data_IF_166379597379
#
_entry.id   IF_166379597379
#
_cell.length_a   1.000
_cell.length_b   1.000
_cell.length_c   1.000
_cell.angle_alpha   90.00
_cell.angle_beta   90.00
_cell.angle_gamma   90.00
#
_symmetry.space_group_name_H-M   'P 1'
#
loop_
_entity.id
_entity.type
_entity.pdbx_description
1 polymer ?
#
# COMPACT_ATOMS: atom_id res chain seq x y z
N UNK A 1 -12.57 -23.37 -2.81
CA UNK A 1 -11.40 -22.87 -3.89
C UNK A 1 -10.65 -22.57 -2.18
N UNK A 2 -9.41 -22.29 -2.65
CA UNK A 2 -8.03 -21.91 -1.48
C UNK A 2 -7.89 -20.78 -1.59
N UNK A 3 -8.05 -20.18 -2.22
CA UNK A 3 -8.12 -18.82 -2.45
C UNK A 3 -9.19 -17.54 -3.05
N UNK A 4 -9.05 -16.36 -2.37
CA UNK A 4 -9.39 -15.01 -2.64
C UNK A 4 -8.46 -14.41 -3.10
N UNK A 5 -8.80 -13.03 -4.42
CA UNK A 5 -7.99 -12.12 -4.48
C UNK A 5 -8.78 -10.93 -3.45
N UNK A 6 -8.08 -10.04 -3.08
CA UNK A 6 -8.24 -9.12 -2.26
C UNK A 6 -7.93 -8.21 -2.87
N UNK A 7 -8.50 -7.25 -3.29
CA UNK A 7 -8.40 -5.30 -3.84
C UNK A 7 -8.13 -4.55 -2.39
N UNK A 8 -7.06 -3.84 -2.58
CA UNK A 8 -6.54 -2.28 -1.60
C UNK A 8 -6.59 -1.30 -2.56
N UNK A 9 -7.73 -0.72 -2.32
CA UNK A 9 -7.94 0.73 -3.10
C UNK A 9 -7.01 1.86 -1.86
N UNK A 10 -6.18 2.68 -2.88
CA UNK A 10 -5.52 3.48 -2.33
C UNK A 10 -5.59 4.61 -3.27
N UNK A 11 -5.68 6.07 -1.77
CA UNK A 11 -6.33 7.14 -3.05
C UNK A 11 -5.71 8.37 -2.09
N UNK A 12 -5.07 9.21 -2.86
CA UNK A 12 -4.27 10.35 -2.07
C UNK A 12 -5.58 11.62 -2.09
N UNK A 13 -6.22 11.77 -0.87
CA UNK A 13 -7.06 12.89 -1.06
C UNK A 13 -5.96 14.18 -0.75
N UNK A 14 -6.80 15.61 -1.00
CA UNK A 14 -6.00 16.88 -0.35
C UNK A 14 -4.58 16.27 -0.16
N UNK A 15 -3.77 15.63 -1.16
CA UNK A 15 -2.56 15.90 -0.78
C UNK A 15 -1.71 16.98 -1.76
N UNK A 16 -0.25 17.44 -0.61
CA UNK A 16 0.31 18.23 -1.05
C UNK A 16 0.85 18.02 -2.59
N UNK A 17 0.90 18.12 -3.39
CA UNK A 17 1.85 17.62 -5.18
C UNK A 17 2.46 18.53 -5.39
N UNK A 18 2.44 19.55 -4.80
CA UNK A 18 3.56 20.89 -4.60
C UNK A 18 4.84 20.50 -4.19
N UNK A 19 4.39 19.68 -3.03
CA UNK A 19 6.24 19.00 -2.40
C UNK A 19 6.59 17.99 -2.54
N UNK A 20 5.39 16.54 -3.19
CA UNK A 20 6.36 15.55 -3.88
C UNK A 20 5.88 15.42 -5.20
N UNK A 21 6.95 14.13 -5.82
CA UNK A 21 6.71 14.11 -7.29
C UNK A 21 5.80 12.92 -7.21
N UNK A 22 5.89 12.14 -6.40
CA UNK A 22 5.79 10.98 -6.58
C UNK A 22 4.95 9.96 -5.30
N UNK A 23 4.90 9.02 -4.86
CA UNK A 23 4.79 8.11 -3.28
C UNK A 23 4.51 7.39 -3.51
N UNK A 24 5.43 6.55 -3.14
CA UNK A 24 4.97 5.03 -3.25
C UNK A 24 4.35 4.21 -2.05
N UNK A 25 3.18 3.34 -2.38
CA UNK A 25 2.51 2.49 -0.99
C UNK A 25 3.06 1.13 -1.29
N UNK A 26 4.01 0.37 -0.63
CA UNK A 26 3.91 -0.78 -0.14
C UNK A 26 3.09 -1.97 0.57
N UNK A 27 2.45 -2.53 0.06
CA UNK A 27 1.33 -3.15 0.32
C UNK A 27 2.21 -5.00 0.79
N UNK A 28 1.87 -5.39 2.64
CA UNK A 28 2.33 -6.70 2.19
C UNK A 28 0.94 -7.70 3.31
N UNK A 29 0.78 -8.81 2.77
CA UNK A 29 0.00 -9.89 3.66
C UNK A 29 1.09 -10.47 3.79
N UNK A 30 1.35 -11.12 4.96
CA UNK A 30 1.92 -12.33 5.42
C UNK A 30 0.97 -13.02 6.72
N UNK A 31 0.75 -14.51 6.22
CA UNK A 31 0.07 -15.28 6.66
C UNK A 31 1.45 -16.87 6.83
N UNK A 32 1.79 -16.80 7.81
CA UNK A 32 3.15 -17.78 7.97
C UNK A 32 2.20 -19.47 8.33
N UNK A 33 0.97 -19.37 8.87
CA UNK A 33 0.70 -20.56 8.54
C UNK A 33 0.35 -21.33 7.66
N UNK A 34 0.10 -20.43 6.97
CA UNK A 34 -0.80 -20.98 5.41
C UNK A 34 0.77 -20.48 4.25
N UNK A 35 2.39 -20.39 4.64
CA UNK A 35 3.12 -20.11 4.11
C UNK A 35 2.78 -19.24 2.90
N UNK A 36 2.12 -18.14 3.68
CA UNK A 36 1.56 -16.94 1.87
C UNK A 36 2.48 -15.92 2.55
N UNK A 37 3.01 -15.17 1.49
CA UNK A 37 3.60 -13.79 1.99
C UNK A 37 3.56 -13.10 0.15
N UNK A 38 2.24 -12.08 0.48
CA UNK A 38 2.27 -11.05 -0.51
C UNK A 38 2.80 -10.00 -0.64
N UNK A 39 3.13 -9.18 -1.39
CA UNK A 39 3.52 -8.00 -1.54
C UNK A 39 3.50 -6.96 -2.70
N UNK A 40 2.63 -5.96 -3.13
CA UNK A 40 2.30 -5.27 -4.17
C UNK A 40 3.01 -4.07 -4.01
N UNK A 41 2.87 -2.83 -4.94
CA UNK A 41 3.70 -1.22 -4.45
C UNK A 41 2.21 -0.84 -5.84
N UNK A 42 1.84 0.36 -5.02
CA UNK A 42 0.91 1.49 -5.40
C UNK A 42 1.77 2.86 -5.89
N UNK A 43 2.24 2.94 -7.02
CA UNK A 43 2.62 4.41 -7.11
C UNK A 43 1.65 5.28 -7.31
N UNK A 44 1.55 6.63 -6.96
CA UNK A 44 0.91 7.59 -6.97
C UNK A 44 0.96 8.52 -7.22
N UNK A 45 0.76 9.88 -8.01
CA UNK A 45 0.96 10.75 -8.85
C UNK A 45 0.02 11.55 -8.69
N UNK A 46 0.44 13.39 -8.85
CA UNK A 46 -1.02 14.00 -9.50
C UNK A 46 -1.72 13.80 -10.48
N UNK A 47 -1.18 13.37 -11.30
CA UNK A 47 -1.79 12.74 -12.57
C UNK A 47 -2.17 11.42 -12.76
N UNK A 48 -2.13 10.51 -11.55
CA UNK A 48 -2.66 9.21 -11.37
C UNK A 48 -2.57 8.93 -9.46
N UNK A 49 -3.54 9.44 -8.83
CA UNK A 49 -3.96 9.96 -8.02
C UNK A 49 -4.22 8.48 -6.88
N UNK A 50 -4.62 7.86 -7.43
CA UNK A 50 -5.53 6.51 -6.85
C UNK A 50 -5.01 5.42 -7.19
N UNK A 51 -5.04 3.88 -7.07
CA UNK A 51 -4.68 2.84 -7.38
C UNK A 51 -4.89 1.67 -6.52
N UNK A 52 -4.39 0.76 -6.59
CA UNK A 52 -5.06 -0.45 -6.20
C UNK A 52 -4.25 -1.74 -5.97
N UNK A 53 -3.82 -2.08 -5.06
CA UNK A 53 -3.15 -3.66 -4.57
C UNK A 53 -4.14 -4.69 -4.84
N UNK A 54 -3.45 -5.53 -5.08
CA UNK A 54 -3.94 -7.07 -5.32
C UNK A 54 -3.25 -7.92 -4.40
N UNK A 55 -4.06 -9.02 -3.45
CA UNK A 55 -3.38 -9.77 -2.65
C UNK A 55 -4.29 -10.79 -2.83
N UNK A 56 -3.56 -12.04 -2.75
CA UNK A 56 -3.77 -13.64 -3.35
C UNK A 56 -3.63 -13.80 -1.43
N UNK A 57 -5.14 -13.82 -0.57
CA UNK A 57 -5.41 -14.61 0.65
C UNK A 57 -6.10 -15.90 0.49
N UNK A 58 -5.67 -16.70 1.56
CA UNK A 58 -6.41 -18.11 2.22
C UNK A 58 -7.88 -17.98 2.19
N UNK A 59 -7.93 -16.98 3.02
CA UNK A 59 -9.36 -16.22 3.22
C UNK A 59 -9.78 -14.99 3.43
N UNK A 60 -10.72 -14.65 2.33
CA UNK A 60 -11.04 -13.33 2.17
C UNK A 60 -11.78 -12.02 3.42
N UNK A 61 -11.57 -12.76 4.42
CA UNK A 61 -11.81 -12.00 6.12
C UNK A 61 -10.61 -11.95 6.80
N UNK A 62 -9.70 -12.36 6.36
CA UNK A 62 -8.27 -11.54 6.80
C UNK A 62 -7.44 -10.57 6.40
N UNK A 63 -7.61 -9.81 7.63
CA UNK A 63 -7.10 -8.27 7.22
C UNK A 63 -5.82 -8.28 7.78
N UNK A 64 -4.63 -8.82 7.59
CA UNK A 64 -3.76 -8.59 8.63
C UNK A 64 -2.57 -7.82 7.20
N UNK A 65 -2.94 -7.19 6.85
CA UNK A 65 -2.22 -6.29 5.62
C UNK A 65 -1.38 -5.03 6.34
N UNK A 66 -0.45 -5.08 6.08
CA UNK A 66 0.67 -3.89 6.46
C UNK A 66 1.02 -2.52 5.15
N UNK A 67 1.42 -1.57 5.51
CA UNK A 67 1.68 -0.33 4.99
C UNK A 67 2.76 -0.02 5.16
N UNK A 68 3.77 0.42 4.17
CA UNK A 68 5.42 1.40 4.07
C UNK A 68 4.93 2.30 3.18
N UNK A 69 5.06 3.57 3.43
CA UNK A 69 4.83 4.91 2.36
C UNK A 69 6.16 5.57 2.24
N UNK A 70 6.65 5.89 0.79
CA UNK A 70 7.66 6.62 0.37
C UNK A 70 7.21 7.66 -0.06
N UNK A 71 7.58 8.56 0.53
CA UNK A 71 7.24 10.03 -0.15
C UNK A 71 8.23 10.32 -0.63
N UNK A 72 8.36 11.09 -1.98
CA UNK A 72 9.78 11.43 -2.97
C UNK A 72 8.98 13.11 -2.95
N UNK A 73 10.38 13.66 -2.40
CA UNK A 73 10.21 15.14 -2.86
C UNK A 73 10.37 15.40 -3.84
N UNK A 74 9.63 16.35 -3.98
CA UNK A 74 9.76 17.26 -5.05
C UNK A 74 11.85 17.74 -5.29
N UNK A 75 11.69 18.56 -4.83
CA UNK A 75 13.58 19.17 -4.20
C UNK A 75 14.03 18.23 -4.18
N UNK A 76 14.36 16.33 -4.29
CA UNK A 76 15.07 15.50 -3.79
C UNK A 76 14.88 15.32 -2.02
N UNK A 77 15.01 13.98 -1.63
CA UNK A 77 14.95 13.73 -0.40
C UNK A 77 13.40 13.09 -0.51
N UNK A 78 13.48 11.60 0.45
CA UNK A 78 12.41 10.96 0.61
C UNK A 78 12.08 10.85 2.21
N UNK A 79 10.95 10.80 2.27
CA UNK A 79 10.61 10.84 3.71
C UNK A 79 9.51 9.28 3.58
N UNK A 80 9.87 8.18 5.07
CA UNK A 80 9.54 7.16 5.09
C UNK A 80 8.83 6.98 5.94
N UNK A 81 7.05 6.45 6.12
CA UNK A 81 6.28 5.97 7.07
C UNK A 81 6.92 4.14 6.66
N UNK A 82 6.97 3.97 7.78
CA UNK A 82 7.47 3.13 8.16
C UNK A 82 6.38 1.73 8.51
N UNK A 83 6.32 0.28 8.11
CA UNK A 83 5.02 -0.83 8.07
C UNK A 83 4.52 -0.54 9.39
N UNK A 84 3.18 -0.15 8.76
CA UNK A 84 2.33 -0.35 9.82
C UNK A 84 0.82 -1.17 9.60
N UNK A 85 -0.04 -1.56 10.30
CA UNK A 85 -1.04 -2.17 10.08
C UNK A 85 -2.13 -1.13 9.05
N UNK A 86 -2.69 -2.04 8.25
CA UNK A 86 -3.45 -0.89 7.18
C UNK A 86 -4.93 -0.28 7.70
N UNK A 87 -4.98 -0.50 9.21
CA UNK A 87 -6.13 0.05 9.71
C UNK A 87 -6.12 1.00 10.36
N UNK A 88 -4.74 1.09 10.88
CA UNK A 88 -4.33 2.32 11.58
C UNK A 88 -4.01 3.65 10.58
N UNK A 89 -4.48 4.94 11.13
CA UNK A 89 -4.70 6.20 10.53
C UNK A 89 -3.41 6.46 10.06
N UNK A 90 -3.25 6.81 8.74
CA UNK A 90 -1.58 7.13 7.77
C UNK A 90 -2.34 8.49 7.09
#
# INVERSE_FOLDING_TARGET
DLYAINTVPVLAENFPWERYSSVDVFLRYRDPANKINQNDLVRLTKDSPSGAGKMFVMDASKTGYEVRIVYHGLSGGDTVRDWAPLDEPQ
#
